data_IF_298699911809
#
_entry.id   IF_298699911809
#
_cell.length_a   1.000
_cell.length_b   1.000
_cell.length_c   1.000
_cell.angle_alpha   90.00
_cell.angle_beta   90.00
_cell.angle_gamma   90.00
#
_symmetry.space_group_name_H-M   'P 1'
#
loop_
_entity.id
_entity.type
_entity.pdbx_description
1 polymer ?
#
# COMPACT_ATOMS: atom_id res chain seq x y z
N UNK A 1 32.94 -28.61 13.68
CA UNK A 1 32.52 -28.60 12.40
C UNK A 1 30.62 -28.54 12.70
N UNK A 2 30.22 -27.43 11.90
CA UNK A 2 29.32 -27.12 12.01
C UNK A 2 28.21 -27.84 10.51
N UNK A 3 26.97 -28.42 10.70
CA UNK A 3 26.67 -29.37 9.82
C UNK A 3 26.01 -28.16 8.87
N UNK A 4 25.94 -29.13 7.57
CA UNK A 4 25.40 -28.12 6.42
C UNK A 4 23.54 -27.91 6.69
N UNK A 5 23.09 -28.67 7.63
CA UNK A 5 21.74 -28.73 8.28
C UNK A 5 21.92 -27.43 9.33
N UNK A 6 22.13 -26.89 9.68
CA UNK A 6 23.22 -25.86 10.87
C UNK A 6 23.47 -24.77 9.81
N UNK A 7 23.36 -25.18 8.75
CA UNK A 7 24.06 -23.63 7.47
C UNK A 7 22.91 -23.48 7.24
N UNK A 8 22.08 -24.43 6.67
CA UNK A 8 20.50 -24.27 5.93
C UNK A 8 19.59 -23.98 7.20
N UNK A 9 19.49 -24.34 8.52
CA UNK A 9 19.12 -23.53 9.42
C UNK A 9 19.22 -22.37 9.59
N UNK A 10 20.57 -21.92 10.12
CA UNK A 10 20.43 -20.37 10.13
C UNK A 10 20.21 -19.75 8.63
N UNK A 11 20.50 -20.34 7.84
CA UNK A 11 20.19 -19.40 6.57
C UNK A 11 18.66 -19.18 5.88
N UNK A 12 17.82 -20.18 6.74
CA UNK A 12 16.40 -20.28 6.28
C UNK A 12 15.51 -19.40 7.64
N UNK A 13 16.37 -19.78 8.86
CA UNK A 13 15.34 -19.19 9.96
C UNK A 13 16.44 -18.29 11.02
N UNK A 14 17.16 -17.91 10.75
CA UNK A 14 18.40 -17.41 11.64
C UNK A 14 19.00 -16.07 11.26
N UNK A 15 19.20 -15.64 10.01
CA UNK A 15 19.46 -14.86 8.99
C UNK A 15 18.13 -14.08 9.07
N UNK A 16 17.30 -13.96 8.82
CA UNK A 16 16.05 -13.38 9.28
C UNK A 16 15.63 -12.24 10.14
N UNK A 17 16.58 -12.93 11.54
CA UNK A 17 15.89 -12.05 12.53
C UNK A 17 16.84 -10.38 12.82
N UNK A 18 18.71 -10.85 11.97
CA UNK A 18 19.09 -10.06 11.61
C UNK A 18 18.54 -9.01 10.54
N UNK A 19 17.98 -9.59 9.30
CA UNK A 19 17.76 -8.73 8.85
C UNK A 19 16.78 -8.17 8.73
N UNK A 20 15.28 -8.65 9.82
CA UNK A 20 14.61 -7.71 10.31
C UNK A 20 14.95 -6.68 11.32
N UNK A 21 15.38 -6.76 12.04
CA UNK A 21 16.52 -6.07 12.82
C UNK A 21 16.95 -4.49 11.94
N UNK A 22 17.42 -5.24 11.05
CA UNK A 22 18.35 -4.39 10.02
C UNK A 22 17.27 -3.23 9.44
N UNK A 23 16.18 -3.94 9.01
CA UNK A 23 15.26 -2.90 8.14
C UNK A 23 14.21 -2.61 9.13
N UNK A 24 14.09 -3.20 10.21
CA UNK A 24 13.14 -2.23 11.54
C UNK A 24 14.33 -0.60 12.07
N UNK A 25 15.48 -0.92 12.46
CA UNK A 25 16.88 0.23 12.32
C UNK A 25 16.84 1.21 11.37
N UNK A 26 17.18 0.52 10.09
CA UNK A 26 16.79 1.46 8.91
C UNK A 26 15.58 2.14 8.54
N UNK A 27 14.60 1.61 8.60
CA UNK A 27 13.64 2.79 8.52
C UNK A 27 13.03 3.32 9.78
N UNK A 28 13.41 3.04 10.92
CA UNK A 28 12.97 3.83 12.28
C UNK A 28 14.38 4.91 12.57
N UNK A 29 15.65 4.88 11.88
CA UNK A 29 16.68 6.04 12.30
C UNK A 29 16.73 7.17 10.58
N UNK A 30 16.27 6.21 9.41
CA UNK A 30 16.64 6.99 8.07
C UNK A 30 14.96 7.38 7.65
N UNK A 31 13.83 7.10 8.05
CA UNK A 31 12.80 7.82 7.55
C UNK A 31 11.76 8.15 8.74
N UNK A 32 11.53 9.69 8.69
CA UNK A 32 10.12 10.11 9.76
C UNK A 32 9.05 9.81 9.83
N UNK A 33 8.45 9.66 8.19
CA UNK A 33 7.87 8.46 7.76
C UNK A 33 7.59 7.39 8.51
N UNK A 34 8.56 6.39 8.49
CA UNK A 34 8.45 5.33 8.41
C UNK A 34 8.59 4.80 10.17
N UNK A 35 9.34 5.95 10.93
CA UNK A 35 9.67 5.77 12.29
C UNK A 35 7.85 5.99 13.04
N UNK A 36 7.56 7.04 12.38
CA UNK A 36 6.19 7.28 13.26
C UNK A 36 4.98 6.16 12.74
N UNK A 37 5.01 5.45 11.46
CA UNK A 37 4.29 4.55 11.30
C UNK A 37 4.71 3.19 12.34
N UNK A 38 6.22 2.79 12.74
CA UNK A 38 6.71 2.09 13.70
C UNK A 38 6.30 2.36 15.21
N UNK A 39 6.16 3.71 15.46
CA UNK A 39 5.56 3.29 17.32
C UNK A 39 4.11 3.51 16.67
N UNK A 40 3.51 3.86 16.08
CA UNK A 40 2.06 3.09 15.85
C UNK A 40 1.86 2.15 16.01
N UNK A 41 2.44 1.03 15.32
CA UNK A 41 2.38 -0.33 14.93
C UNK A 41 2.90 -1.07 16.85
N UNK A 42 3.91 -0.50 17.38
CA UNK A 42 4.60 -0.86 18.24
C UNK A 42 3.18 -0.49 19.60
N UNK A 43 2.56 0.65 19.76
CA UNK A 43 2.03 1.11 20.19
C UNK A 43 0.82 0.25 20.31
N UNK A 44 -0.06 -0.16 19.23
CA UNK A 44 -0.88 -1.28 18.73
C UNK A 44 -0.69 -2.63 18.86
N UNK A 45 0.33 -3.02 19.50
CA UNK A 45 1.29 -4.35 19.72
C UNK A 45 1.13 -5.55 18.66
N UNK A 46 0.89 -4.90 17.35
CA UNK A 46 0.81 -5.31 15.91
C UNK A 46 2.47 -6.52 16.06
N UNK A 47 2.31 -7.63 15.94
CA UNK A 47 3.27 -8.63 15.81
C UNK A 47 4.05 -8.50 14.05
N UNK A 48 5.10 -8.29 13.55
CA UNK A 48 5.95 -8.63 13.20
C UNK A 48 6.64 -9.65 12.63
N UNK A 49 6.19 -10.53 11.99
CA UNK A 49 6.62 -12.16 11.47
C UNK A 49 7.48 -12.36 10.62
N UNK A 50 8.70 -13.23 10.23
CA UNK A 50 9.17 -13.32 9.27
C UNK A 50 8.83 -14.95 8.75
N UNK A 51 8.17 -14.94 7.72
CA UNK A 51 7.70 -16.13 6.92
C UNK A 51 8.23 -16.57 5.98
N UNK A 52 8.72 -17.65 6.01
CA UNK A 52 9.70 -18.01 4.71
C UNK A 52 8.34 -19.20 3.74
N UNK A 53 7.22 -19.30 4.14
CA UNK A 53 6.17 -19.91 3.15
C UNK A 53 5.13 -19.29 2.71
N UNK A 54 5.36 -17.54 2.69
CA UNK A 54 4.29 -16.59 2.40
C UNK A 54 4.87 -16.53 1.05
N UNK A 55 3.32 -16.21 -0.24
CA UNK A 55 4.05 -15.84 -1.33
C UNK A 55 3.66 -14.35 -1.30
N UNK A 56 3.71 -13.42 -0.27
CA UNK A 56 3.91 -12.19 -0.48
C UNK A 56 3.92 -11.66 0.56
N UNK A 57 4.39 -10.71 0.95
CA UNK A 57 4.43 -10.02 2.46
C UNK A 57 3.08 -9.41 2.88
N UNK A 58 2.07 -9.46 3.78
CA UNK A 58 0.53 -9.25 4.26
C UNK A 58 0.42 -8.37 5.76
N UNK A 59 -0.14 -7.84 5.59
CA UNK A 59 -0.80 -7.21 6.51
C UNK A 59 -2.10 -7.54 6.83
N UNK A 60 -2.35 -8.41 8.71
CA UNK A 60 -3.73 -9.11 8.89
C UNK A 60 -4.32 -8.20 9.75
N UNK A 61 -5.62 -7.60 9.76
CA UNK A 61 -6.18 -6.72 10.28
C UNK A 61 -6.75 -7.42 11.72
N UNK A 62 -6.94 -8.75 11.49
CA UNK A 62 -7.17 -9.66 12.40
C UNK A 62 -7.26 -10.03 13.85
N UNK A 63 -7.29 -10.06 14.85
CA UNK A 63 -6.65 -10.07 16.26
C UNK A 63 -5.66 -11.83 15.75
N UNK A 64 -5.00 -12.34 17.01
CA UNK A 64 -3.91 -11.30 17.00
C UNK A 64 -3.05 -10.68 15.35
N UNK A 65 -3.04 -8.95 15.73
CA UNK A 65 -2.80 -8.45 14.66
C UNK A 65 -1.47 -8.19 14.03
N UNK A 66 -1.03 -8.83 12.91
CA UNK A 66 0.32 -9.44 12.15
C UNK A 66 0.38 -8.67 11.09
N UNK A 67 2.00 -8.55 10.72
CA UNK A 67 2.58 -8.04 9.50
C UNK A 67 3.43 -9.08 9.58
N UNK A 68 3.20 -9.96 8.43
CA UNK A 68 3.80 -10.60 7.90
C UNK A 68 5.16 -10.75 6.84
N UNK A 69 6.01 -10.84 6.74
CA UNK A 69 7.37 -10.70 5.78
C UNK A 69 7.67 -11.88 5.22
N UNK A 70 8.00 -11.52 3.98
CA UNK A 70 8.64 -12.62 3.09
C UNK A 70 9.90 -13.14 3.63
N UNK A 71 10.48 -14.18 4.16
CA UNK A 71 12.00 -14.45 4.78
C UNK A 71 12.51 -14.69 3.30
N UNK A 72 13.04 -14.84 2.37
CA UNK A 72 13.29 -15.48 1.52
C UNK A 72 13.77 -13.61 0.18
N UNK A 73 14.16 -12.86 0.85
CA UNK A 73 14.35 -11.51 -0.14
C UNK A 73 15.73 -10.83 1.20
N UNK A 74 16.16 -9.72 0.40
CA UNK A 74 17.62 -9.25 0.83
C UNK A 74 17.05 -8.38 1.87
N UNK A 75 17.83 -7.89 2.96
CA UNK A 75 17.50 -7.12 3.75
C UNK A 75 16.93 -5.42 3.41
N UNK A 76 17.61 -5.29 2.49
CA UNK A 76 16.66 -4.18 2.01
C UNK A 76 15.59 -4.18 1.52
N UNK A 77 14.99 -5.45 0.49
CA UNK A 77 13.58 -5.83 0.41
C UNK A 77 12.55 -5.89 0.96
N UNK A 78 13.06 -6.17 2.30
CA UNK A 78 12.38 -6.89 3.82
C UNK A 78 12.34 -5.21 4.09
N UNK A 79 13.09 -4.26 4.48
CA UNK A 79 12.90 -2.87 4.40
C UNK A 79 11.30 -2.20 3.50
N UNK A 80 11.61 -2.66 2.55
CA UNK A 80 10.75 -2.08 1.34
C UNK A 80 9.29 -2.77 1.72
N UNK A 81 8.92 -4.00 1.78
CA UNK A 81 8.11 -4.66 2.02
C UNK A 81 7.28 -4.48 3.60
N UNK A 82 8.03 -4.16 4.33
CA UNK A 82 7.79 -3.91 5.60
C UNK A 82 7.31 -2.18 5.93
N UNK A 83 7.77 -1.73 4.98
CA UNK A 83 7.56 -0.10 4.74
C UNK A 83 5.89 0.16 4.09
N UNK A 84 5.84 -1.00 3.08
CA UNK A 84 4.88 -1.24 2.34
C UNK A 84 3.29 -1.30 3.59
N UNK A 85 3.52 -2.56 3.85
CA UNK A 85 2.85 -3.48 5.19
C UNK A 85 2.26 -2.19 6.35
N UNK A 86 3.46 -1.87 7.07
CA UNK A 86 3.04 -0.92 7.87
C UNK A 86 2.14 0.48 7.17
N UNK A 87 2.03 0.72 5.84
CA UNK A 87 1.09 2.19 5.36
C UNK A 87 -0.10 1.29 5.43
N UNK A 88 -0.41 -0.21 5.03
CA UNK A 88 -1.40 -0.60 5.44
C UNK A 88 -2.16 -0.86 6.86
N UNK A 89 -1.41 -1.07 7.42
CA UNK A 89 -1.74 -0.96 8.97
C UNK A 89 -2.76 0.71 9.03
N UNK A 90 -1.63 1.60 9.53
CA UNK A 90 -2.20 2.73 9.01
C UNK A 90 -2.85 3.25 8.37
N UNK A 91 -3.36 2.78 7.07
CA UNK A 91 -4.67 2.91 6.61
C UNK A 91 -5.73 2.46 7.11
N UNK A 92 -6.00 1.27 7.63
CA UNK A 92 -6.65 1.04 8.48
C UNK A 92 -7.56 1.45 9.85
N UNK A 93 -6.44 2.17 10.15
CA UNK A 93 -6.50 2.68 11.12
C UNK A 93 -7.29 3.87 11.27
N UNK A 94 -7.15 4.75 9.71
CA UNK A 94 -7.52 5.80 9.16
C UNK A 94 -9.30 5.61 8.50
N UNK A 95 -9.54 4.31 8.41
CA UNK A 95 -11.01 4.11 8.28
C UNK A 95 -12.05 3.80 9.14
N UNK A 96 -13.42 4.75 9.10
CA UNK A 96 -14.78 4.45 9.62
C UNK A 96 -15.81 3.74 9.34
N UNK A 97 -15.10 3.10 8.28
CA UNK A 97 -15.93 1.89 7.69
C UNK A 97 -15.46 0.58 7.79
N UNK A 98 -16.71 -0.18 8.50
CA UNK A 98 -15.97 -1.58 7.70
C UNK A 98 -15.97 -2.09 6.54
N UNK A 99 -14.86 -2.43 5.84
CA UNK A 99 -14.44 -3.01 4.62
C UNK A 99 -15.65 -3.67 4.07
N UNK A 100 -16.32 -4.82 4.79
CA UNK A 100 -16.98 -5.70 4.04
C UNK A 100 -18.09 -5.16 3.80
N UNK A 101 -18.57 -3.99 4.35
CA UNK A 101 -20.35 -2.89 3.82
C UNK A 101 -19.79 -2.67 2.09
N UNK A 102 -18.79 -2.82 1.68
CA UNK A 102 -18.59 -2.03 0.35
C UNK A 102 -19.57 -3.63 -0.43
N UNK A 103 -19.93 -2.95 -1.60
CA UNK A 103 -20.33 -3.82 -2.77
C UNK A 103 -18.83 -4.17 -3.30
N UNK A 104 -19.29 -5.32 -4.04
CA UNK A 104 -18.00 -6.23 -5.04
C UNK A 104 -17.25 -4.95 -5.87
N UNK A 105 -18.07 -4.30 -6.11
CA UNK A 105 -16.86 -3.48 -7.22
C UNK A 105 -16.68 -2.34 -6.42
N UNK A 106 -17.19 -1.66 -5.53
CA UNK A 106 -16.74 -0.64 -4.73
C UNK A 106 -15.27 -1.88 -3.50
N UNK A 107 -15.35 -2.77 -3.32
CA UNK A 107 -14.40 -3.27 -2.49
C UNK A 107 -13.25 -3.59 -3.62
N UNK A 108 -13.19 -3.69 -4.94
CA UNK A 108 -12.59 -4.04 -6.04
C UNK A 108 -11.29 -2.71 -5.77
N UNK A 109 -12.64 -1.69 -6.17
CA UNK A 109 -11.71 0.07 -6.81
C UNK A 109 -11.07 0.43 -5.51
N UNK A 110 -11.71 -0.13 -3.72
CA UNK A 110 -11.05 0.14 -2.86
C UNK A 110 -9.57 -0.57 -2.47
N UNK A 111 -9.74 -1.64 -3.17
CA UNK A 111 -8.55 -2.80 -2.56
C UNK A 111 -7.45 -1.95 -3.52
N UNK A 112 -7.65 -1.35 -4.97
CA UNK A 112 -6.84 -1.19 -5.87
C UNK A 112 -6.22 0.20 -5.50
N UNK A 113 -6.89 1.17 -4.74
CA UNK A 113 -6.80 2.58 -4.47
C UNK A 113 -5.29 2.40 -2.97
N UNK A 114 -5.95 1.11 -1.68
CA UNK A 114 -5.01 1.02 -0.60
C UNK A 114 -3.67 0.47 -0.91
N UNK A 115 -3.42 -0.24 -2.40
CA UNK A 115 -2.84 -0.80 -2.78
C UNK A 115 -1.47 0.15 -3.51
N UNK A 116 -2.63 1.10 -4.25
CA UNK A 116 -1.88 1.68 -5.05
C UNK A 116 -1.07 2.87 -4.28
N UNK A 117 -1.65 3.37 -2.74
CA UNK A 117 -1.47 4.40 -1.84
C UNK A 117 -0.50 3.58 -0.97
N UNK A 118 -0.25 2.49 -0.30
CA UNK A 118 0.93 1.83 -0.11
C UNK A 118 1.80 1.48 -0.63
N UNK A 119 1.65 1.29 -1.75
CA UNK A 119 3.28 1.50 -2.77
C UNK A 119 4.04 2.76 -3.10
N UNK A 120 2.61 3.74 -2.91
CA UNK A 120 3.49 5.19 -2.97
C UNK A 120 4.27 5.59 -1.99
N UNK A 121 3.73 5.20 -0.69
CA UNK A 121 4.14 5.21 0.67
C UNK A 121 5.18 4.81 0.83
N UNK A 122 5.61 3.79 0.40
CA UNK A 122 6.36 2.72 0.75
C UNK A 122 7.76 3.24 -0.45
N UNK A 123 7.81 3.79 -1.69
CA UNK A 123 8.18 4.41 -2.44
C UNK A 123 8.74 6.17 -1.94
N UNK A 124 7.98 6.61 -1.38
CA UNK A 124 8.54 8.31 -0.34
C UNK A 124 9.16 7.87 0.81
N UNK A 125 9.13 6.59 1.86
CA UNK A 125 9.63 5.98 2.53
C UNK A 125 10.67 5.63 1.85
N UNK A 126 11.25 4.77 1.29
CA UNK A 126 12.71 4.22 0.77
C UNK A 126 13.40 5.56 -0.09
N UNK A 127 12.79 6.42 -0.13
CA UNK A 127 13.29 7.85 -0.81
C UNK A 127 13.63 8.16 0.11
N UNK A 128 13.27 8.74 1.45
CA UNK A 128 13.80 9.19 2.49
C UNK A 128 14.80 8.47 2.78
N UNK A 129 15.02 7.26 2.59
CA UNK A 129 16.12 6.50 3.71
C UNK A 129 17.19 6.24 2.76
N UNK A 130 17.07 6.42 1.32
CA UNK A 130 18.43 6.82 0.01
C UNK A 130 18.97 8.15 0.47
N UNK A 131 18.29 9.02 0.67
CA UNK A 131 18.30 10.56 0.55
C UNK A 131 19.09 10.38 2.50
N UNK A 132 19.08 9.99 3.02
CA UNK A 132 20.23 9.22 4.17
C UNK A 132 21.23 8.77 3.89
N UNK A 133 21.40 8.66 2.55
CA UNK A 133 22.73 7.77 2.31
C UNK A 133 22.44 6.18 2.42
N UNK A 134 21.55 5.85 1.76
CA UNK A 134 21.27 4.17 1.83
C UNK A 134 20.17 3.77 0.77
N UNK A 135 21.03 4.04 -0.37
CA UNK A 135 20.06 3.48 -1.64
C UNK A 135 19.39 2.03 -1.50
N UNK A 136 19.70 1.50 -0.98
CA UNK A 136 19.42 -0.33 -0.32
C UNK A 136 17.91 -0.57 -1.06
N UNK A 137 17.42 0.14 -0.05
CA UNK A 137 15.38 -0.43 -0.03
C UNK A 137 14.96 0.26 -1.48
N UNK A 138 15.37 1.27 -1.72
CA UNK A 138 14.89 1.91 -3.24
C UNK A 138 15.32 1.43 -4.23
N UNK A 139 16.72 0.81 -4.44
CA UNK A 139 17.05 -0.07 -5.50
C UNK A 139 16.07 -1.32 -5.21
N UNK A 140 16.25 -2.18 -4.45
CA UNK A 140 15.68 -3.04 -4.45
C UNK A 140 14.11 -3.16 -4.83
N UNK A 141 13.31 -2.29 -4.77
CA UNK A 141 11.69 -1.34 -5.39
C UNK A 141 11.96 -1.03 -7.03
N UNK A 142 13.39 -1.19 -7.67
CA UNK A 142 13.31 -0.72 -8.85
C UNK A 142 13.52 -1.83 -9.56
N UNK A 143 13.36 -3.04 -9.21
CA UNK A 143 13.75 -4.74 -9.53
C UNK A 143 12.69 -5.14 -9.21
N UNK A 144 11.91 -5.34 -8.54
CA UNK A 144 10.65 -5.63 -8.32
C UNK A 144 9.76 -5.71 -9.42
N UNK A 145 9.69 -6.77 -10.03
CA UNK A 145 8.70 -6.42 -11.41
C UNK A 145 7.38 -6.53 -11.65
N UNK A 146 6.98 -6.08 -10.48
CA UNK A 146 5.74 -5.77 -10.08
C UNK A 146 5.72 -3.84 -10.01
N UNK A 147 6.60 -3.62 -9.51
CA UNK A 147 6.91 -2.21 -9.13
C UNK A 147 7.25 -1.75 -9.96
N UNK A 148 8.06 -1.63 -10.97
CA UNK A 148 9.49 -1.34 -11.57
C UNK A 148 8.86 0.17 -12.63
N UNK A 149 7.42 -0.41 -12.67
CA UNK A 149 6.28 1.11 -13.65
C UNK A 149 6.25 1.96 -12.83
N UNK A 150 5.73 1.85 -11.87
CA UNK A 150 5.55 2.83 -10.96
C UNK A 150 6.84 3.63 -10.11
N UNK A 151 7.86 2.48 -10.74
CA UNK A 151 9.02 3.25 -9.49
C UNK A 151 9.66 4.36 -10.72
N UNK A 152 9.97 3.82 -12.11
CA UNK A 152 9.97 5.10 -12.87
C UNK A 152 9.42 6.17 -13.09
N UNK A 153 7.93 5.95 -12.67
CA UNK A 153 6.99 7.60 -12.99
C UNK A 153 7.40 7.96 -11.45
N UNK A 154 7.63 7.32 -10.07
CA UNK A 154 8.13 8.18 -9.02
C UNK A 154 8.97 8.92 -9.49
N UNK A 155 10.18 8.19 -9.98
CA UNK A 155 11.75 9.24 -10.05
C UNK A 155 11.17 10.11 -10.91
N UNK A 156 10.54 9.65 -12.34
CA UNK A 156 10.99 11.25 -13.12
C UNK A 156 10.19 12.42 -12.76
N UNK A 157 9.36 12.44 -11.40
CA UNK A 157 8.79 13.56 -10.72
C UNK A 157 9.58 13.58 -9.58
N UNK A 158 10.55 12.94 -9.23
CA UNK A 158 11.07 13.15 -7.80
C UNK A 158 12.51 13.51 -7.57
N UNK A 159 12.57 15.10 -6.90
CA UNK A 159 13.76 15.91 -6.40
C UNK A 159 14.37 15.06 -4.99
N UNK A 160 14.82 13.97 -5.18
CA UNK A 160 15.69 13.58 -3.82
C UNK A 160 16.58 14.05 -2.99
N UNK A 161 16.84 15.09 -3.84
CA UNK A 161 17.55 16.40 -3.00
C UNK A 161 17.07 17.37 -2.49
N UNK A 162 16.23 17.46 -3.01
CA UNK A 162 15.47 18.63 -2.59
C UNK A 162 14.83 18.20 -0.79
N UNK A 163 15.02 19.59 -0.01
CA UNK A 163 14.05 19.56 1.35
C UNK A 163 12.87 19.95 1.42
N UNK A 164 12.61 19.95 0.34
CA UNK A 164 11.08 20.38 0.11
C UNK A 164 9.91 19.16 0.70
N UNK A 165 9.01 19.23 1.78
CA UNK A 165 8.39 18.41 2.35
C UNK A 165 7.17 17.95 1.63
N UNK A 166 7.10 18.83 0.50
CA UNK A 166 5.89 18.69 -1.09
C UNK A 166 6.63 17.62 -2.01
N UNK A 167 7.61 17.57 -2.08
CA UNK A 167 8.46 17.10 -3.27
C UNK A 167 8.10 15.93 -3.61
N UNK A 168 7.54 15.19 -2.32
CA UNK A 168 6.56 13.54 -2.60
C UNK A 168 5.24 14.03 -3.06
N UNK A 169 4.54 14.88 -2.79
CA UNK A 169 3.03 14.72 -3.66
C UNK A 169 2.99 14.89 -5.30
N UNK A 170 3.53 15.46 -5.93
CA UNK A 170 3.82 15.29 -7.28
C UNK A 170 3.99 14.03 -7.86
N UNK A 171 5.26 13.49 -6.93
CA UNK A 171 5.40 11.95 -7.79
C UNK A 171 4.28 10.88 -7.44
N UNK A 172 4.28 11.00 -6.04
CA UNK A 172 3.17 9.87 -4.92
C UNK A 172 2.11 10.04 -6.31
N UNK A 173 1.33 11.05 -6.48
CA UNK A 173 -0.12 11.31 -6.90
C UNK A 173 0.31 10.52 -8.52
N UNK A 174 1.30 11.14 -9.14
CA UNK A 174 1.26 10.33 -10.38
C UNK A 174 1.67 8.64 -10.06
N UNK A 175 2.31 8.81 -9.76
CA UNK A 175 2.58 6.84 -9.05
C UNK A 175 0.97 6.30 -8.77
N UNK A 176 0.49 6.50 -8.16
CA UNK A 176 -0.96 6.20 -7.87
C UNK A 176 -2.09 6.26 -9.22
N UNK A 177 -2.41 6.80 -9.84
CA UNK A 177 -2.62 6.80 -10.73
C UNK A 177 -2.84 6.07 -11.32
N UNK A 178 -1.07 5.96 -12.14
CA UNK A 178 -0.62 5.00 -12.68
C UNK A 178 -0.76 3.74 -12.27
N UNK A 179 -0.64 3.36 -10.83
CA UNK A 179 -0.77 1.98 -10.45
C UNK A 179 -2.30 1.36 -10.72
N UNK A 180 -3.24 2.69 -9.79
CA UNK A 180 -4.40 2.19 -10.19
C UNK A 180 -4.98 2.10 -11.19
N UNK A 181 -4.98 2.77 -12.38
CA UNK A 181 -5.33 2.78 -13.54
C UNK A 181 -4.73 1.47 -14.86
N UNK A 182 -3.54 0.63 -13.55
CA UNK A 182 -3.09 -0.65 -14.54
C UNK A 182 -4.07 -1.70 -14.53
N UNK A 183 -4.79 -1.91 -16.08
CA UNK A 183 -5.80 -3.13 -16.19
C UNK A 183 -5.99 -4.12 -15.16
N UNK A 184 -4.43 -4.32 -15.71
CA UNK A 184 -3.65 -6.15 -15.30
C UNK A 184 -4.16 -6.45 -13.61
N UNK A 185 -4.51 -5.08 -13.00
CA UNK A 185 -4.72 -5.42 -11.55
C UNK A 185 -6.24 -6.09 -11.32
N UNK A 186 -6.71 -5.08 -12.32
CA UNK A 186 -8.85 -5.28 -11.69
C UNK A 186 -9.17 -6.19 -12.14
N UNK A 187 -9.35 -6.88 -13.30
CA UNK A 187 -9.28 -8.49 -12.62
C UNK A 187 -9.32 -9.11 -11.32
N UNK A 188 -7.66 -9.29 -10.65
CA UNK A 188 -7.75 -9.58 -9.60
C UNK A 188 -8.07 -9.47 -8.56
N UNK A 189 -8.19 -7.65 -8.42
CA UNK A 189 -8.92 -7.44 -7.54
C UNK A 189 -10.28 -7.72 -7.10
N UNK A 190 -10.94 -8.18 -8.56
CA UNK A 190 -12.61 -7.86 -8.59
C UNK A 190 -12.77 -9.58 -7.81
N UNK A 191 -11.87 -10.48 -8.68
CA UNK A 191 -11.80 -11.89 -7.73
C UNK A 191 -11.49 -11.91 -6.33
N UNK A 192 -10.74 -11.34 -6.23
CA UNK A 192 -10.44 -11.44 -4.10
C UNK A 192 -11.66 -10.73 -3.52
N UNK A 193 -12.04 -9.46 -4.38
CA UNK A 193 -13.62 -9.03 -3.36
C UNK A 193 -14.42 -9.94 -3.65
N UNK A 194 -14.70 -11.19 -4.47
CA UNK A 194 -15.48 -12.05 -4.51
C UNK A 194 -15.15 -12.95 -3.78
N UNK A 195 -14.07 -13.64 -3.29
CA UNK A 195 -13.76 -14.56 -2.94
C UNK A 195 -13.82 -14.12 -1.17
N UNK A 196 -13.61 -12.89 -1.05
CA UNK A 196 -13.36 -12.37 0.38
C UNK A 196 -15.33 -12.14 0.38
N UNK A 197 -16.06 -11.89 0.09
CA UNK A 197 -17.67 -12.26 0.19
C UNK A 197 -17.77 -13.40 0.66
N UNK A 198 -17.23 -14.14 -1.02
CA UNK A 198 -18.17 -15.63 -0.49
C UNK A 198 -17.78 -15.85 0.92
N UNK A 199 -16.25 -15.98 1.28
CA UNK A 199 -15.70 -16.53 2.28
C UNK A 199 -16.41 -16.03 3.21
N UNK A 200 -16.64 -14.53 3.29
CA UNK A 200 -17.29 -14.20 4.72
C UNK A 200 -18.76 -14.27 5.01
N UNK A 201 -19.53 -14.82 3.80
CA UNK A 201 -20.77 -15.40 3.91
C UNK A 201 -20.79 -16.76 4.50
N UNK A 202 -20.06 -17.38 4.32
CA UNK A 202 -20.15 -18.85 4.50
C UNK A 202 -19.76 -18.90 5.71
N UNK A 203 -18.55 -18.18 6.48
CA UNK A 203 -18.26 -17.90 7.60
C UNK A 203 -19.48 -17.66 8.51
N UNK A 204 -19.79 -16.64 8.23
CA UNK A 204 -20.80 -15.46 8.81
C UNK A 204 -21.58 -14.95 8.25
N UNK A 205 -22.80 -16.21 7.97
CA UNK A 205 -23.82 -15.73 7.44
C UNK A 205 -24.63 -14.42 7.87
N UNK A 206 -24.92 -14.39 9.03
CA UNK A 206 -25.32 -12.85 9.84
C UNK A 206 -25.20 -11.69 9.28
N UNK A 207 -23.83 -11.77 8.77
CA UNK A 207 -23.14 -10.30 8.49
C UNK A 207 -24.02 -9.95 6.78
N UNK A 208 -24.84 -10.54 6.24
CA UNK A 208 -25.00 -10.48 4.95
C UNK A 208 -25.97 -9.30 4.51
N UNK A 209 -26.91 -8.62 5.98
CA UNK A 209 -27.14 -7.69 5.49
C UNK A 209 -26.24 -5.98 5.80
N UNK A 210 -24.95 -6.60 6.35
CA UNK A 210 -23.72 -5.27 6.38
C UNK A 210 -23.55 -5.05 4.75
N UNK A 211 -23.44 -5.92 3.90
CA UNK A 211 -22.61 -5.71 2.52
C UNK A 211 -23.90 -4.72 1.25
N UNK A 212 -23.05 -3.83 0.97
CA UNK A 212 -23.53 -2.93 -0.40
C UNK A 212 -24.15 -1.79 0.88
N UNK A 213 -23.89 -1.97 2.21
CA UNK A 213 -24.30 -0.82 2.98
C UNK A 213 -23.94 0.38 3.00
N UNK A 214 -22.50 0.36 3.07
CA UNK A 214 -21.66 1.50 2.18
C UNK A 214 -20.73 1.78 0.92
N UNK A 215 -21.36 2.92 0.43
CA UNK A 215 -20.75 2.89 -0.61
C UNK A 215 -19.54 3.85 -0.51
N UNK A 216 -18.35 3.44 -1.75
CA UNK A 216 -17.23 4.33 -1.49
C UNK A 216 -17.36 5.81 -1.90
N UNK A 217 -16.93 6.61 -1.05
CA UNK A 217 -16.81 7.86 -1.29
C UNK A 217 -15.43 8.54 -1.46
N UNK A 218 -15.09 9.76 -2.06
CA UNK A 218 -14.15 10.25 -2.54
C UNK A 218 -13.09 10.57 -1.20
N UNK A 219 -13.37 10.75 0.26
CA UNK A 219 -13.61 11.03 1.84
C UNK A 219 -12.70 9.55 2.27
N UNK A 220 -13.02 8.35 1.42
CA UNK A 220 -12.45 6.76 2.26
C UNK A 220 -11.29 7.10 1.48
N UNK A 221 -11.46 7.42 -0.43
CA UNK A 221 -9.96 7.19 -0.93
C UNK A 221 -9.10 8.41 -0.12
N UNK A 222 -9.13 9.23 0.07
CA UNK A 222 -8.07 10.68 0.56
C UNK A 222 -7.80 10.59 1.74
N UNK A 223 -8.41 9.71 3.02
CA UNK A 223 -8.52 9.14 4.11
C UNK A 223 -7.02 7.97 4.31
N UNK A 224 -6.87 6.90 3.08
CA UNK A 224 -6.15 6.22 3.03
C UNK A 224 -4.93 6.99 2.14
N UNK A 225 -4.69 7.74 1.36
CA UNK A 225 -4.01 8.73 0.97
C UNK A 225 -2.86 9.96 2.00
N UNK A 226 -3.49 9.24 2.81
CA UNK A 226 -2.87 10.53 4.06
C UNK A 226 -1.46 10.08 5.03
N UNK A 227 -0.45 10.88 4.54
CA UNK A 227 0.55 9.97 5.75
C UNK A 227 0.48 10.10 7.04
N UNK A 228 1.13 9.59 8.04
CA UNK A 228 0.87 9.72 9.59
C UNK A 228 1.16 11.11 9.79
N UNK A 229 0.45 11.93 11.14
CA UNK A 229 0.53 13.31 11.47
C UNK A 229 0.47 14.26 10.88
N UNK A 230 -0.04 13.66 9.07
CA UNK A 230 -0.70 14.62 7.83
C UNK A 230 -2.32 14.72 8.37
N UNK A 231 -2.90 16.52 8.24
CA UNK A 231 -4.04 16.27 8.45
C UNK A 231 -4.76 16.23 6.77
N UNK A 232 -4.12 16.16 5.95
CA UNK A 232 -4.48 16.13 4.34
C UNK A 232 -3.84 15.18 3.51
N UNK A 233 -5.01 14.41 2.72
CA UNK A 233 -4.17 13.76 1.61
C UNK A 233 -3.03 14.52 0.87
N UNK A 234 -2.29 13.54 0.52
CA UNK A 234 -1.29 13.99 -0.79
C UNK A 234 -1.94 13.66 -2.38
N UNK A 235 -3.31 13.57 -2.11
CA UNK A 235 -3.97 13.47 -3.64
C UNK A 235 -4.81 14.54 -3.26
N UNK A 236 -4.91 15.22 -4.36
CA UNK A 236 -5.89 16.94 -4.37
C UNK A 236 -7.21 16.74 -4.54
N UNK A 237 -8.46 16.67 -3.77
CA UNK A 237 -9.65 16.29 -4.28
C UNK A 237 -10.31 17.47 -5.63
N UNK A 238 -9.89 17.61 -5.92
CA UNK A 238 -10.14 18.35 -7.03
C UNK A 238 -9.64 18.05 -8.37
N UNK A 239 -8.73 16.76 -7.98
CA UNK A 239 -7.99 16.27 -9.15
C UNK A 239 -9.09 15.48 -10.05
N UNK A 240 -9.52 15.49 -11.23
CA UNK A 240 -10.23 15.13 -12.32
C UNK A 240 -10.52 13.63 -12.15
N UNK A 241 -9.16 13.38 -11.68
CA UNK A 241 -8.89 11.55 -12.08
C UNK A 241 -9.77 10.90 -10.80
N UNK A 242 -10.06 11.54 -9.81
CA UNK A 242 -10.10 10.93 -8.18
C UNK A 242 -11.69 10.65 -8.98
N UNK A 243 -12.67 11.49 -9.82
CA UNK A 243 -14.25 11.12 -10.05
C UNK A 243 -14.29 10.03 -10.65
N UNK A 244 -13.25 9.61 -11.64
CA UNK A 244 -13.35 8.48 -12.45
C UNK A 244 -12.76 7.05 -11.66
N UNK A 245 -12.37 7.60 -10.48
CA UNK A 245 -12.65 6.38 -9.65
C UNK A 245 -13.32 5.86 -8.77
N UNK A 246 -14.41 6.67 -9.17
CA UNK A 246 -15.53 6.49 -7.77
C UNK A 246 -17.07 5.86 -9.31
N UNK A 247 -16.56 6.21 -10.17
CA UNK A 247 -17.97 6.41 -11.36
C UNK A 247 -17.92 5.44 -12.57
N UNK A 248 -16.82 4.70 -12.70
CA UNK A 248 -16.68 2.94 -13.30
C UNK A 248 -17.80 1.92 -13.15
N UNK A 249 -18.68 1.73 -13.25
CA UNK A 249 -19.79 0.97 -13.39
C UNK A 249 -19.41 0.70 -15.08
N UNK A 250 -19.15 -1.28 -15.46
CA UNK A 250 -18.88 -1.48 -16.36
C UNK A 250 -20.71 -1.24 -17.49
N UNK A 251 -20.53 -0.06 -18.32
CA UNK A 251 -21.64 0.36 -19.45
C UNK A 251 -22.34 1.56 -19.26
N UNK A 252 -21.66 2.79 -18.50
CA UNK A 252 -22.43 3.88 -18.51
C UNK A 252 -21.85 4.27 -19.98
N UNK A 253 -22.59 4.97 -20.91
CA UNK A 253 -22.58 5.94 -21.94
C UNK A 253 -21.95 7.23 -21.79
N UNK A 254 -20.08 7.94 -22.54
CA UNK A 254 -20.05 8.75 -22.44
C UNK A 254 -20.50 9.93 -22.26
N UNK A 255 -20.71 10.73 -20.92
CA UNK A 255 -21.37 12.12 -20.68
C UNK A 255 -21.20 13.12 -21.93
N UNK A 256 -21.99 13.10 -22.61
CA UNK A 256 -22.05 14.08 -23.64
C UNK A 256 -21.51 15.37 -23.38
N UNK A 257 -20.25 15.22 -23.97
CA UNK A 257 -19.08 16.43 -23.96
C UNK A 257 -20.18 17.68 -24.18
N UNK A 258 -20.45 18.48 -23.12
CA UNK A 258 -21.58 19.68 -23.41
C UNK A 258 -20.53 20.67 -24.81
N UNK A 259 -21.34 20.45 -26.14
CA UNK A 259 -20.43 21.53 -27.19
C UNK A 259 -20.94 23.13 -26.05
N UNK A 260 -19.63 23.27 -25.94
CA UNK A 260 -19.07 25.47 -25.77
C UNK A 260 -19.88 25.73 -27.07
N UNK A 261 -20.84 25.96 -26.80
CA UNK A 261 -21.21 27.47 -28.10
C UNK A 261 -20.24 28.66 -27.88
N UNK A 262 -19.32 28.85 -29.46
CA UNK A 262 -18.80 29.82 -28.86
C UNK A 262 -20.05 31.24 -29.27
N UNK A 263 -19.97 31.53 -28.36
CA UNK A 263 -20.23 33.33 -28.51
C UNK A 263 -19.92 34.19 -29.27
N UNK A 264 -20.48 35.00 -29.95
CA UNK A 264 -19.55 36.26 -31.07
C UNK A 264 -19.33 35.56 -32.00
#
# INVERSE_FOLDING_TARGET
MSSILDWLTKKLLGDSADDLNWAITTLRKKSGIACALLKKTEADKVEIIVDPYIACPIYEPLPPVTIRLLGRISPEGMAADLAHELFHHHQFSCLDFNRNSLDVEDAERFSCALEAAADCASMAICAEIAQAGDEGPFDAMRIDSHRKKITHLFYKHLDIFSDDPSRFTIPMREAFFAWHGAESLASHYKDTARQAKNHTLATHPERMAEWGTHKLRLSDILAIATLPGQKKSWLDPNDPRLAALLDSAPGTPPVPRKKTAPGY
#
